data_IF_636794603363
#
_entry.id   IF_636794603363
#
_cell.length_a   1.000
_cell.length_b   1.000
_cell.length_c   1.000
_cell.angle_alpha   90.00
_cell.angle_beta   90.00
_cell.angle_gamma   90.00
#
_symmetry.space_group_name_H-M   'P 1'
#
loop_
_entity.id
_entity.type
_entity.pdbx_description
1 polymer ?
#
# COMPACT_ATOMS: atom_id res chain seq x y z
N UNK A 1 -11.93 11.99 -15.90
CA UNK A 1 -10.60 12.14 -15.48
C UNK A 1 -10.63 10.81 -14.57
N UNK A 2 -10.02 9.77 -14.23
CA UNK A 2 -9.44 9.41 -13.47
C UNK A 2 -9.37 8.81 -12.09
N UNK A 3 -10.69 8.51 -11.80
CA UNK A 3 -11.18 8.34 -11.05
C UNK A 3 -11.36 7.00 -10.67
N UNK A 4 -10.88 6.16 -11.40
CA UNK A 4 -10.49 4.65 -11.39
C UNK A 4 -9.18 4.20 -10.78
N UNK A 5 -8.04 5.81 -10.64
CA UNK A 5 -6.55 5.69 -10.35
C UNK A 5 -6.52 6.52 -8.97
N UNK A 6 -7.47 6.36 -8.00
CA UNK A 6 -7.76 7.24 -6.94
C UNK A 6 -7.89 6.37 -5.95
N UNK A 7 -7.07 6.37 -4.68
CA UNK A 7 -7.13 5.77 -3.40
C UNK A 7 -7.04 6.77 -2.58
N UNK A 8 -8.06 6.79 -1.80
CA UNK A 8 -8.35 7.76 -0.10
C UNK A 8 -7.97 6.73 0.86
N UNK A 9 -7.07 7.33 2.14
CA UNK A 9 -7.42 6.80 3.35
C UNK A 9 -9.16 6.69 3.78
N UNK A 10 -9.35 5.42 4.21
CA UNK A 10 -10.59 5.44 4.31
C UNK A 10 -10.84 5.36 5.83
N UNK A 11 -10.07 6.04 6.68
CA UNK A 11 -10.14 6.26 8.50
C UNK A 11 -10.03 8.08 8.29
N UNK A 12 -10.37 8.17 9.59
CA UNK A 12 -11.19 9.73 10.18
C UNK A 12 -11.67 10.41 8.79
N UNK A 13 -11.39 11.70 8.79
CA UNK A 13 -11.57 12.60 7.80
C UNK A 13 -11.51 12.25 6.22
N UNK A 14 -10.86 11.04 5.99
CA UNK A 14 -11.28 10.75 4.53
C UNK A 14 -12.14 9.70 4.31
N UNK A 15 -13.07 9.49 5.26
CA UNK A 15 -14.30 9.20 5.10
C UNK A 15 -15.61 10.31 4.77
N UNK A 16 -15.29 11.53 4.86
CA UNK A 16 -16.11 12.32 4.35
C UNK A 16 -15.71 13.03 3.00
N UNK A 17 -14.44 12.95 2.18
CA UNK A 17 -13.83 12.56 1.36
C UNK A 17 -14.33 11.61 0.19
N UNK A 18 -14.80 10.62 0.60
CA UNK A 18 -15.50 9.52 0.37
C UNK A 18 -16.61 9.58 -0.24
N UNK A 19 -17.49 10.21 0.94
CA UNK A 19 -18.74 10.36 0.84
C UNK A 19 -19.64 11.45 -0.03
N UNK A 20 -18.63 12.74 0.18
CA UNK A 20 -18.86 13.87 -0.68
C UNK A 20 -18.23 13.92 -2.03
N UNK A 21 -17.63 12.64 -2.86
CA UNK A 21 -17.23 12.41 -3.77
C UNK A 21 -17.75 11.52 -4.35
N UNK A 22 -18.58 10.67 -3.86
CA UNK A 22 -19.75 9.00 -3.83
C UNK A 22 -21.32 10.57 -4.65
N UNK A 23 -21.07 11.50 -3.82
CA UNK A 23 -22.41 12.23 -4.11
C UNK A 23 -22.52 13.11 -5.07
N UNK A 24 -20.99 12.79 -5.95
CA UNK A 24 -20.76 13.56 -6.95
C UNK A 24 -20.17 13.23 -8.34
N UNK A 25 -20.77 11.25 -8.21
CA UNK A 25 -20.59 10.05 -9.16
C UNK A 25 -19.09 9.72 -9.06
N UNK A 26 -18.74 10.34 -8.37
CA UNK A 26 -16.83 9.17 -7.86
C UNK A 26 -16.92 8.22 -7.20
N UNK A 27 -16.24 7.30 -7.87
CA UNK A 27 -15.96 6.10 -7.09
C UNK A 27 -14.39 5.74 -6.44
N UNK A 28 -13.92 5.94 -5.94
CA UNK A 28 -12.76 5.71 -4.82
C UNK A 28 -12.13 4.23 -4.19
N UNK A 29 -10.74 3.79 -4.35
CA UNK A 29 -10.51 2.52 -3.73
C UNK A 29 -10.66 3.29 -2.41
N UNK A 30 -10.41 2.47 -1.44
CA UNK A 30 -10.46 3.09 0.17
C UNK A 30 -9.43 1.75 0.34
N UNK A 31 -8.37 2.51 0.94
CA UNK A 31 -7.05 2.02 1.70
C UNK A 31 -7.33 2.19 2.55
N UNK A 32 -7.62 1.38 3.72
CA UNK A 32 -7.08 1.44 5.18
C UNK A 32 -6.06 0.05 6.06
N UNK A 33 -5.23 1.30 6.23
CA UNK A 33 -3.66 1.06 6.56
C UNK A 33 -4.19 -0.30 7.77
N UNK A 34 -5.17 -0.27 9.02
CA UNK A 34 -5.24 -1.60 9.74
C UNK A 34 -6.23 -2.22 9.32
N UNK A 35 -6.22 -2.91 7.64
CA UNK A 35 -7.15 -3.99 6.99
C UNK A 35 -6.15 -4.83 7.24
N UNK A 36 -6.42 -6.09 7.27
CA UNK A 36 -5.98 -7.37 6.84
C UNK A 36 -5.03 -7.39 5.76
N UNK A 37 -3.78 -8.00 5.46
CA UNK A 37 -3.12 -8.48 4.58
C UNK A 37 -3.80 -8.80 3.31
N UNK A 38 -3.89 -8.11 2.32
CA UNK A 38 -4.46 -9.04 0.77
C UNK A 38 -3.62 -9.91 0.32
N UNK A 39 -3.93 -11.51 0.66
CA UNK A 39 -3.42 -12.67 0.09
C UNK A 39 -3.21 -12.78 -1.68
N UNK A 40 -3.49 -12.05 -2.46
CA UNK A 40 -3.29 -11.61 -3.62
C UNK A 40 -2.71 -10.91 -4.07
N UNK A 41 -2.43 -9.95 -3.26
CA UNK A 41 -1.17 -9.04 -3.54
C UNK A 41 0.12 -9.13 -3.74
N UNK A 42 0.69 -9.58 -4.69
CA UNK A 42 1.96 -10.45 -5.56
C UNK A 42 2.96 -9.79 -6.14
N UNK A 43 4.54 -9.56 -6.27
CA UNK A 43 5.40 -9.22 -6.59
C UNK A 43 6.46 -10.02 -8.20
N UNK A 44 5.88 -10.86 -8.07
CA UNK A 44 5.99 -12.08 -8.97
C UNK A 44 5.25 -12.96 -9.57
N UNK A 45 5.65 -13.01 -10.77
CA UNK A 45 4.49 -14.33 -11.42
C UNK A 45 3.17 -14.33 -10.49
N UNK A 46 2.16 -14.50 -10.86
CA UNK A 46 0.54 -14.12 -10.04
C UNK A 46 0.74 -15.72 -9.37
N UNK A 47 -0.11 -15.65 -7.86
CA UNK A 47 -0.13 -17.04 -7.39
C UNK A 47 -1.31 -17.67 -8.42
N UNK A 48 -0.58 -18.83 -8.84
CA UNK A 48 -0.78 -19.82 -10.03
C UNK A 48 -2.03 -20.46 -9.36
N UNK A 49 -2.61 -20.18 -8.00
CA UNK A 49 -3.67 -20.66 -7.40
C UNK A 49 -4.06 -20.36 -6.00
N UNK A 50 -4.91 -20.03 -5.43
CA UNK A 50 -5.46 -19.46 -4.17
C UNK A 50 -4.31 -20.67 -3.12
N UNK A 51 -3.69 -21.58 -3.14
CA UNK A 51 -3.09 -22.15 -2.30
C UNK A 51 -1.55 -21.78 -2.75
N UNK A 52 -0.78 -21.33 -3.43
CA UNK A 52 0.21 -20.52 -4.02
C UNK A 52 0.20 -19.23 -2.88
N UNK A 53 -1.18 -18.17 -2.84
CA UNK A 53 -0.80 -17.21 -2.12
C UNK A 53 -0.99 -17.39 -0.88
N UNK A 54 -2.16 -18.38 -0.18
CA UNK A 54 -1.85 -18.93 1.10
C UNK A 54 -0.69 -19.17 1.43
N UNK A 55 0.00 -20.58 1.10
CA UNK A 55 1.39 -20.55 0.76
C UNK A 55 2.60 -19.86 1.00
N UNK A 56 2.56 -18.65 0.51
CA UNK A 56 2.97 -17.36 0.33
C UNK A 56 2.94 -16.55 1.87
N UNK A 57 1.63 -16.34 2.19
CA UNK A 57 1.56 -16.17 3.54
C UNK A 57 1.71 -17.01 4.53
N UNK A 58 1.96 -18.13 4.47
CA UNK A 58 2.53 -18.90 5.54
C UNK A 58 4.09 -18.49 5.44
N UNK A 59 4.97 -18.29 4.67
CA UNK A 59 5.93 -17.89 4.58
C UNK A 59 6.67 -16.70 4.75
N UNK A 60 5.67 -15.50 5.18
CA UNK A 60 5.91 -14.49 5.19
C UNK A 60 4.64 -13.46 5.51
N UNK A 61 4.46 -13.34 7.14
CA UNK A 61 2.66 -12.88 7.51
C UNK A 61 3.66 -10.99 7.54
N UNK A 62 2.08 -10.44 7.47
CA UNK A 62 2.20 -8.78 7.53
C UNK A 62 0.88 -9.10 8.86
N UNK A 63 1.24 -7.90 9.63
CA UNK A 63 -0.03 -7.44 10.88
C UNK A 63 -0.68 -6.64 10.30
N UNK A 64 -0.91 -6.42 8.98
CA UNK A 64 -1.61 -5.11 8.36
C UNK A 64 -1.53 -4.84 6.97
N UNK A 65 -2.10 -4.56 6.24
CA UNK A 65 -1.98 -4.03 4.87
C UNK A 65 -1.08 -2.85 4.47
N UNK A 66 -0.82 -2.28 5.34
CA UNK A 66 -0.10 -1.38 5.32
C UNK A 66 1.56 -1.42 5.52
N UNK A 67 1.69 -2.43 6.29
CA UNK A 67 3.24 -3.77 6.76
C UNK A 67 3.42 -4.32 5.38
N UNK A 68 2.46 -4.71 4.72
CA UNK A 68 2.51 -6.08 3.78
C UNK A 68 2.76 -4.79 2.13
N UNK A 69 2.55 -3.65 2.07
CA UNK A 69 2.36 -2.99 0.86
C UNK A 69 3.54 -2.12 1.35
N UNK A 70 4.07 -1.24 1.89
CA UNK A 70 5.53 -0.82 2.53
C UNK A 70 6.75 -2.14 2.19
N UNK A 71 6.69 -3.24 2.85
CA UNK A 71 7.56 -4.44 2.03
C UNK A 71 7.55 -4.69 0.91
N UNK A 72 6.06 -5.02 -0.03
CA UNK A 72 6.47 -4.56 -0.92
C UNK A 72 7.45 -3.82 -1.79
N UNK A 73 6.76 -3.06 -1.60
CA UNK A 73 7.30 -1.21 -2.32
C UNK A 73 9.01 -1.23 -2.13
N UNK A 74 9.65 -1.65 -1.15
CA UNK A 74 10.93 -1.92 -0.66
C UNK A 74 11.56 -2.99 -1.42
N UNK A 75 11.09 -4.25 -1.70
CA UNK A 75 11.17 -5.02 -2.34
C UNK A 75 11.34 -5.07 -3.88
N UNK A 76 10.19 -4.29 -4.55
CA UNK A 76 10.19 -3.30 -5.49
C UNK A 76 11.07 -2.57 -6.71
N UNK A 77 11.23 -1.82 -5.41
CA UNK A 77 12.59 -0.53 -5.15
C UNK A 77 14.00 -1.51 -5.09
N UNK A 78 14.42 -2.00 -4.45
CA UNK A 78 15.84 -2.85 -4.33
C UNK A 78 16.26 -3.76 -6.19
N UNK A 79 14.70 -4.81 -5.92
CA UNK A 79 14.57 -5.22 -7.60
C UNK A 79 14.58 -4.59 -9.07
N UNK A 80 14.73 -3.19 -8.80
CA UNK A 80 14.11 -2.54 -9.64
C UNK A 80 13.13 -2.53 -10.67
N UNK A 81 12.10 -3.34 -9.66
CA UNK A 81 10.77 -3.86 -10.62
C UNK A 81 9.73 -1.89 -10.70
N UNK A 82 9.95 -1.73 -9.11
CA UNK A 82 9.25 -0.36 -9.45
C UNK A 82 10.45 0.76 -9.51
N UNK A 83 9.64 1.78 -9.97
CA UNK A 83 11.23 2.45 -10.12
C UNK A 83 10.17 4.53 -9.82
N UNK A 84 11.03 5.24 -9.49
CA UNK A 84 10.41 6.63 -8.83
C UNK A 84 11.21 7.05 -9.82
N UNK A 85 9.69 8.10 -10.16
CA UNK A 85 10.10 9.47 -11.54
C UNK A 85 11.14 10.35 -10.79
N UNK A 86 12.20 10.99 -11.48
CA UNK A 86 12.42 12.15 -11.55
C UNK A 86 12.00 13.22 -11.33
N UNK A 87 10.64 13.33 -11.91
CA UNK A 87 9.60 14.42 -12.09
C UNK A 87 8.97 14.52 -10.91
N UNK A 88 8.77 13.38 -10.10
CA UNK A 88 8.21 13.02 -8.70
C UNK A 88 8.16 14.60 -7.98
N UNK A 89 7.26 15.73 -7.81
CA UNK A 89 7.58 16.76 -7.16
C UNK A 89 8.07 16.42 -5.68
N UNK A 90 7.45 15.47 -5.13
CA UNK A 90 8.17 15.12 -3.41
C UNK A 90 8.86 14.18 -3.05
N UNK A 91 10.08 14.32 -4.24
CA UNK A 91 10.87 12.87 -3.89
C UNK A 91 11.64 13.04 -2.99
N UNK A 92 12.07 13.90 -2.77
CA UNK A 92 12.82 14.33 -1.11
C UNK A 92 12.27 14.24 0.34
N UNK A 93 11.05 14.60 -0.03
CA UNK A 93 9.98 14.54 1.08
C UNK A 93 9.97 13.32 1.13
N UNK A 94 9.41 12.03 0.39
CA UNK A 94 8.98 10.76 -0.17
C UNK A 94 10.60 9.95 1.01
N UNK A 95 11.89 10.13 0.29
CA UNK A 95 13.04 9.87 0.60
C UNK A 95 13.34 9.60 2.31
N UNK A 96 12.91 11.73 2.83
CA UNK A 96 12.86 11.57 4.32
C UNK A 96 12.20 10.81 5.10
N UNK A 97 11.34 10.62 4.34
CA UNK A 97 9.95 10.09 5.48
C UNK A 97 10.19 8.56 5.23
N UNK A 98 10.35 7.61 3.96
CA UNK A 98 10.66 6.71 3.67
C UNK A 98 11.43 6.10 4.76
N UNK A 99 13.05 6.99 5.69
CA UNK A 99 13.31 6.86 6.33
C UNK A 99 13.37 7.17 7.39
N UNK A 100 12.21 7.70 8.18
CA UNK A 100 11.53 7.51 9.41
C UNK A 100 11.51 6.67 9.57
N UNK A 101 10.50 5.41 9.01
CA UNK A 101 10.47 4.00 9.84
C UNK A 101 10.95 3.06 9.82
N UNK A 102 11.01 2.78 11.50
CA UNK A 102 11.59 1.55 12.31
C UNK A 102 10.66 0.25 11.85
N UNK A 103 10.92 -1.13 11.74
CA UNK A 103 10.34 -2.58 11.26
C UNK A 103 10.63 -3.37 12.18
N UNK A 104 10.15 -4.14 13.02
CA UNK A 104 10.27 -5.92 13.74
C UNK A 104 9.72 -6.93 12.65
N UNK A 105 9.83 -7.82 13.43
CA UNK A 105 9.58 -9.06 13.34
C UNK A 105 9.34 -9.54 14.73
N UNK A 106 7.83 -9.76 14.45
CA UNK A 106 7.45 -10.33 16.02
C UNK A 106 6.56 -11.92 15.40
N UNK A 107 6.72 -13.18 15.95
CA UNK A 107 6.30 -14.04 15.83
C UNK A 107 6.21 -14.57 14.38
N UNK A 108 7.59 -14.46 13.56
CA UNK A 108 7.67 -14.09 12.25
C UNK A 108 6.48 -13.05 11.51
N UNK A 109 5.55 -12.67 11.58
CA UNK A 109 5.27 -11.28 11.53
C UNK A 109 5.74 -9.97 11.10
N UNK A 110 6.25 -9.29 9.74
CA UNK A 110 6.28 -8.34 9.38
C UNK A 110 5.36 -7.36 10.12
N UNK A 111 6.10 -6.28 11.41
CA UNK A 111 5.75 -5.03 11.79
C UNK A 111 6.08 -3.86 11.51
N UNK A 112 5.38 -2.69 10.41
CA UNK A 112 6.00 -1.58 9.84
C UNK A 112 6.11 -0.82 11.26
N UNK A 113 7.02 0.33 11.72
CA UNK A 113 6.47 1.45 12.48
C UNK A 113 5.20 2.01 12.38
N UNK A 114 4.10 2.29 13.49
CA UNK A 114 2.56 2.96 13.19
C UNK A 114 3.05 4.61 12.59
N UNK A 115 2.03 4.90 12.41
CA UNK A 115 2.61 6.63 11.86
C UNK A 115 2.19 7.22 13.65
N UNK A 116 1.17 7.33 14.50
CA UNK A 116 1.20 7.36 15.50
C UNK A 116 2.73 6.95 16.77
N UNK A 117 3.59 5.72 16.40
CA UNK A 117 4.48 5.92 16.94
C UNK A 117 5.98 6.59 16.62
N UNK A 118 5.62 7.12 15.06
CA UNK A 118 6.55 7.82 14.50
C UNK A 118 6.20 9.20 14.44
N UNK A 119 5.34 9.82 14.77
CA UNK A 119 4.99 10.96 15.01
C UNK A 119 4.73 10.91 16.63
N UNK A 120 4.86 10.44 17.34
CA UNK A 120 4.96 10.55 19.09
C UNK A 120 6.70 10.31 19.22
N UNK A 121 7.52 9.78 18.57
CA UNK A 121 8.78 10.08 18.42
C UNK A 121 10.11 11.13 17.79
N UNK A 122 9.28 11.26 16.49
CA UNK A 122 9.78 12.54 15.37
C UNK A 122 9.18 13.70 15.69
N UNK A 123 7.78 13.84 15.96
CA UNK A 123 6.81 15.08 16.31
C UNK A 123 6.62 15.69 14.83
N UNK A 124 6.43 14.34 13.98
CA UNK A 124 5.53 14.25 12.45
C UNK A 124 5.17 13.51 11.98
N UNK A 125 4.30 13.64 10.96
CA UNK A 125 3.42 12.10 10.38
C UNK A 125 4.25 11.85 9.21
N UNK A 126 4.47 10.57 8.47
CA UNK A 126 5.31 10.22 7.30
C UNK A 126 3.78 10.30 6.54
N UNK A 127 3.19 11.51 6.08
CA UNK A 127 2.27 11.36 5.33
C UNK A 127 2.27 11.28 4.19
N UNK A 128 3.90 11.60 2.95
CA UNK A 128 3.84 11.42 1.88
C UNK A 128 4.34 9.92 1.34
N UNK A 129 4.69 9.50 2.22
CA UNK A 129 5.26 7.81 2.28
C UNK A 129 3.72 6.95 1.89
N UNK A 130 3.24 7.65 3.56
CA UNK A 130 1.79 6.43 3.10
C UNK A 130 0.97 6.86 2.04
N UNK A 131 1.23 8.14 1.63
CA UNK A 131 0.51 8.73 -0.09
C UNK A 131 0.85 7.52 -1.00
N UNK A 132 2.16 7.46 -1.15
CA UNK A 132 2.98 6.61 -2.27
C UNK A 132 2.65 5.44 -1.81
N UNK A 133 2.18 4.87 -0.34
CA UNK A 133 1.99 3.39 -0.21
C UNK A 133 0.42 3.42 -0.92
N UNK A 134 -0.70 3.86 -0.70
CA UNK A 134 -1.86 3.71 -1.07
C UNK A 134 -2.08 4.26 -2.77
N UNK A 135 -1.20 4.90 -3.47
CA UNK A 135 -1.24 4.50 -5.05
C UNK A 135 -0.46 3.57 -5.01
N UNK A 136 0.51 3.06 -5.01
CA UNK A 136 1.49 2.08 -4.97
C UNK A 136 0.38 0.82 -4.97
N UNK A 137 -0.23 0.52 -3.80
CA UNK A 137 -1.28 -0.39 -3.44
C UNK A 137 -2.54 -0.43 -4.57
N UNK A 138 -2.98 0.59 -5.03
CA UNK A 138 -4.05 0.56 -6.11
C UNK A 138 -3.31 0.15 -7.68
N UNK A 139 -2.19 0.39 -7.98
CA UNK A 139 -1.38 -0.08 -8.97
C UNK A 139 -1.69 -1.82 -8.91
N UNK A 140 -1.14 -1.93 -7.75
CA UNK A 140 -1.15 -3.90 -7.46
C UNK A 140 -2.26 -4.10 -7.93
N UNK A 141 -3.40 -3.71 -6.93
CA UNK A 141 -4.45 -4.29 -7.18
C UNK A 141 -4.99 -4.43 -8.68
N UNK A 142 -4.91 -3.21 -9.62
CA UNK A 142 -5.05 -2.83 -10.74
C UNK A 142 -4.66 -4.22 -12.13
N UNK A 143 -3.46 -4.33 -11.55
CA UNK A 143 -2.48 -5.68 -12.21
C UNK A 143 -3.36 -7.12 -11.73
N UNK A 144 -3.40 -7.31 -10.98
CA UNK A 144 -4.39 -8.60 -10.32
C UNK A 144 -5.74 -8.07 -11.26
N UNK A 145 -6.44 -7.09 -11.21
CA UNK A 145 -7.79 -6.99 -11.89
C UNK A 145 -7.78 -7.43 -13.53
N UNK A 146 -6.84 -6.79 -14.08
CA UNK A 146 -7.05 -7.16 -15.26
C UNK A 146 -6.08 -8.10 -15.96
N UNK A 147 -5.43 -8.91 -15.16
CA UNK A 147 -4.69 -10.44 -15.55
C UNK A 147 -6.05 -11.32 -15.25
N UNK A 148 -6.99 -11.53 -14.39
CA UNK A 148 -8.60 -12.02 -14.25
C UNK A 148 -9.27 -11.78 -14.77
N UNK A 149 -9.60 -10.35 -15.45
CA UNK A 149 -11.10 -10.21 -16.40
C UNK A 149 -10.13 -10.65 -17.86
N UNK A 150 -9.19 -11.17 -18.30
CA UNK A 150 -9.12 -11.97 -19.67
C UNK A 150 -9.96 -13.15 -19.91
N UNK A 151 -11.53 -13.09 -19.22
CA UNK A 151 -12.12 -13.96 -19.73
C UNK A 151 -13.44 -13.20 -19.52
N UNK A 152 -13.87 -12.55 -20.36
CA UNK A 152 -15.58 -11.87 -20.92
C UNK A 152 -15.47 -12.51 -22.91
#
# INVERSE_FOLDING_TARGET
IGYENIAVDGVGVGVGVIDGGKDRGAEFAVFKSGFSPDPFLTFDDEPKSREDAERSQELMAFNNLRSQVAYMLAMGLDSGKVKILESFPFLNEFIKEAQMHHHEYKDKVFVLESKESIKKRLGKSPDIFDSVLMGFWLQLKHEVVMEWGGIM
#
